data_IF_663234867338
#
_entry.id   IF_663234867338
#
_cell.length_a   1.000
_cell.length_b   1.000
_cell.length_c   1.000
_cell.angle_alpha   90.00
_cell.angle_beta   90.00
_cell.angle_gamma   90.00
#
_symmetry.space_group_name_H-M   'P 1'
#
loop_
_entity.id
_entity.type
_entity.pdbx_description
1 polymer ?
#
# COMPACT_ATOMS: atom_id res chain seq x y z
N UNK A 1 -12.88 -25.93 25.11
CA UNK A 1 -13.97 -25.28 24.22
C UNK A 1 -13.18 -24.64 23.45
N UNK A 2 -13.04 -24.74 22.44
CA UNK A 2 -12.84 -24.24 20.99
C UNK A 2 -13.42 -23.27 20.37
N UNK A 3 -13.21 -21.91 20.24
CA UNK A 3 -13.38 -20.82 19.34
C UNK A 3 -11.97 -20.38 18.61
N UNK A 4 -12.10 -21.50 17.74
CA UNK A 4 -11.52 -20.89 16.59
C UNK A 4 -12.57 -20.10 15.63
N UNK A 5 -11.80 -19.02 16.24
CA UNK A 5 -13.22 -17.71 15.61
C UNK A 5 -11.64 -16.94 14.46
N UNK A 6 -12.29 -17.55 13.40
CA UNK A 6 -12.03 -17.41 11.71
C UNK A 6 -11.47 -15.97 12.10
N UNK A 7 -9.91 -16.44 11.55
CA UNK A 7 -9.33 -15.05 10.85
C UNK A 7 -9.15 -15.09 9.25
N UNK A 8 -10.30 -15.75 8.87
CA UNK A 8 -10.02 -16.45 7.18
C UNK A 8 -11.44 -15.55 6.57
N UNK A 9 -11.97 -14.72 7.08
CA UNK A 9 -13.47 -13.85 6.08
C UNK A 9 -13.61 -12.43 5.81
N UNK A 10 -12.29 -11.93 6.71
CA UNK A 10 -12.03 -11.03 6.17
C UNK A 10 -10.70 -10.35 5.45
N UNK A 11 -9.58 -11.43 5.50
CA UNK A 11 -8.19 -10.78 4.64
C UNK A 11 -8.39 -10.11 3.32
N UNK A 12 -9.58 -10.42 2.38
CA UNK A 12 -9.40 -10.31 1.21
C UNK A 12 -9.36 -8.45 0.94
N UNK A 13 -10.91 -7.93 2.22
CA UNK A 13 -11.58 -6.66 2.20
C UNK A 13 -10.34 -5.79 2.44
N UNK A 14 -9.24 -6.47 3.87
CA UNK A 14 -8.52 -5.28 4.61
C UNK A 14 -6.87 -5.56 3.71
N UNK A 15 -6.45 -6.47 2.80
CA UNK A 15 -5.51 -6.65 1.83
C UNK A 15 -6.05 -5.80 0.72
N UNK A 16 -7.41 -5.74 0.44
CA UNK A 16 -7.93 -4.52 -0.54
C UNK A 16 -7.60 -2.98 -0.10
N UNK A 17 -8.11 -2.85 0.77
CA UNK A 17 -8.09 -1.52 1.62
C UNK A 17 -6.53 -1.03 1.68
N UNK A 18 -5.33 -1.54 2.49
CA UNK A 18 -3.73 -1.57 2.62
C UNK A 18 -3.18 -1.28 0.71
N UNK A 19 -3.57 -2.35 0.04
CA UNK A 19 -3.31 -2.24 -1.34
C UNK A 19 -3.91 -0.88 -1.83
N UNK A 20 -5.05 -0.22 -1.50
CA UNK A 20 -5.55 0.74 -2.19
C UNK A 20 -4.67 1.85 -1.57
N UNK A 21 -4.72 1.86 -0.22
CA UNK A 21 -4.10 2.92 0.62
C UNK A 21 -2.87 3.27 0.15
N UNK A 22 -2.44 2.12 -0.44
CA UNK A 22 -0.31 1.89 -1.02
C UNK A 22 -0.14 2.74 -2.17
N UNK A 23 -1.17 2.30 -3.18
CA UNK A 23 -1.77 2.82 -4.62
C UNK A 23 -1.53 3.93 -4.56
N UNK A 24 -2.79 5.03 -3.68
CA UNK A 24 -2.88 6.35 -3.57
C UNK A 24 -2.08 7.27 -3.33
N UNK A 25 -1.17 6.49 -1.99
CA UNK A 25 0.21 7.54 -1.92
C UNK A 25 1.27 7.59 -2.86
N UNK A 26 1.35 6.26 -3.47
CA UNK A 26 2.15 6.18 -4.38
C UNK A 26 2.11 7.21 -5.83
N UNK A 27 0.94 7.50 -5.79
CA UNK A 27 -0.31 8.29 -6.73
C UNK A 27 0.64 9.56 -6.80
N UNK A 28 0.41 9.76 -5.29
CA UNK A 28 0.10 11.46 -5.03
C UNK A 28 1.94 11.84 -4.46
N UNK A 29 2.54 10.56 -4.39
CA UNK A 29 4.11 11.04 -4.54
C UNK A 29 4.41 11.21 -5.74
N UNK A 30 4.08 10.45 -6.98
CA UNK A 30 4.37 10.57 -8.51
C UNK A 30 3.85 12.07 -8.55
N UNK A 31 2.69 12.48 -8.38
CA UNK A 31 1.93 13.83 -8.50
C UNK A 31 3.21 14.80 -8.24
N UNK A 32 3.39 14.80 -6.86
CA UNK A 32 4.32 15.78 -6.14
C UNK A 32 5.59 15.41 -6.70
N UNK A 33 6.07 14.73 -7.80
CA UNK A 33 7.61 14.62 -8.19
C UNK A 33 7.12 15.19 -9.64
N UNK A 34 6.16 14.52 -10.48
CA UNK A 34 6.52 15.12 -11.65
C UNK A 34 6.03 15.92 -11.81
N UNK A 35 4.29 16.57 -11.52
CA UNK A 35 3.17 18.32 -11.60
C UNK A 35 3.94 18.78 -10.84
N UNK A 36 4.36 19.04 -9.73
CA UNK A 36 4.63 19.95 -8.39
C UNK A 36 6.08 20.35 -8.37
N UNK A 37 7.30 19.30 -8.91
CA UNK A 37 8.71 19.52 -9.01
C UNK A 37 8.89 19.43 -7.41
N UNK A 38 8.23 18.39 -6.28
CA UNK A 38 8.09 19.04 -5.08
C UNK A 38 7.81 17.21 -5.05
N UNK A 39 9.23 17.00 -4.53
CA UNK A 39 9.41 15.43 -4.06
C UNK A 39 9.01 15.14 -2.51
N UNK A 40 8.33 14.75 -2.16
CA UNK A 40 7.61 14.59 -0.42
C UNK A 40 8.11 13.51 0.22
N UNK A 41 9.02 12.32 -0.85
CA UNK A 41 9.61 11.19 -0.34
C UNK A 41 11.09 11.19 -0.88
N UNK A 42 12.09 10.27 -0.86
CA UNK A 42 13.03 9.83 -1.49
C UNK A 42 12.90 8.39 -2.25
N UNK A 43 13.66 8.48 -3.58
CA UNK A 43 13.37 7.37 -4.41
C UNK A 43 13.48 5.75 -3.57
N UNK A 44 14.38 5.87 -2.59
CA UNK A 44 14.58 4.47 -1.61
C UNK A 44 13.13 4.26 -0.76
N UNK A 45 12.31 5.09 -0.84
CA UNK A 45 10.98 5.55 0.49
C UNK A 45 10.09 5.12 -0.62
N UNK A 46 10.16 5.74 -1.61
CA UNK A 46 9.40 5.05 -2.93
C UNK A 46 9.62 3.91 -3.67
N UNK A 47 10.40 3.10 -3.59
CA UNK A 47 10.83 1.89 -3.53
C UNK A 47 10.78 0.74 -2.75
N UNK A 48 9.98 1.42 -1.24
CA UNK A 48 9.99 0.84 -0.67
C UNK A 48 8.57 0.47 -0.23
N UNK A 49 7.49 1.35 -0.70
CA UNK A 49 6.15 1.83 -0.79
C UNK A 49 5.74 0.57 -2.17
N UNK A 50 6.58 0.27 -3.06
CA UNK A 50 6.16 -0.20 -4.25
C UNK A 50 6.34 -1.93 -4.09
N UNK A 51 7.42 -2.04 -3.25
CA UNK A 51 7.76 -3.09 -2.18
C UNK A 51 6.80 -3.89 -1.22
N UNK A 52 6.16 -2.84 -0.67
CA UNK A 52 4.69 -3.10 -0.12
C UNK A 52 3.55 -3.15 -0.43
N UNK A 53 3.28 -2.55 -1.83
CA UNK A 53 2.21 -2.83 -2.89
C UNK A 53 2.46 -4.21 -3.30
N UNK A 54 3.55 -4.50 -4.22
CA UNK A 54 3.69 -5.83 -4.63
C UNK A 54 3.57 -7.28 -3.96
N UNK A 55 4.07 -6.94 -2.51
CA UNK A 55 3.67 -7.80 -1.50
C UNK A 55 2.81 -8.20 -1.07
N UNK A 56 1.46 -7.37 -1.56
CA UNK A 56 0.37 -7.52 -1.17
C UNK A 56 -0.47 -8.02 -2.20
N UNK A 57 0.32 -8.19 -3.17
CA UNK A 57 -0.35 -8.82 -4.16
C UNK A 57 -0.29 -10.27 -4.76
N UNK A 58 1.36 -10.75 -4.27
CA UNK A 58 1.66 -12.18 -3.59
C UNK A 58 0.48 -12.93 -2.75
#
# INVERSE_FOLDING_TARGET
MGEDRRVSETAPEDVRHEWTELAEQIREHQFAYYVRDAPTISDGEFDGLLKRLEAIEE
#
